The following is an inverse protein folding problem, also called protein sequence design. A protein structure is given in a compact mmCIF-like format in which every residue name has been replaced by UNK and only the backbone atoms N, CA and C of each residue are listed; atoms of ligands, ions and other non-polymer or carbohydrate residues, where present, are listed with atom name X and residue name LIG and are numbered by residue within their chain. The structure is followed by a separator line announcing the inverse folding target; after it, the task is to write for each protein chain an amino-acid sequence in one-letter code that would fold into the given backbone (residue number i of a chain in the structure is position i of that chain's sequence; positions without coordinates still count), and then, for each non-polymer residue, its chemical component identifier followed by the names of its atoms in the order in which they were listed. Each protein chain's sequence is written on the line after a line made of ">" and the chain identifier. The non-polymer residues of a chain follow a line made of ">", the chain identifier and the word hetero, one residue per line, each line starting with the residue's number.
data_IF_077066352872
#
_entry.id   IF_077066352872
#
_cell.length_a   1.000
_cell.length_b   1.000
_cell.length_c   1.000
_cell.angle_alpha   90.00
_cell.angle_beta   90.00
_cell.angle_gamma   90.00
#
_symmetry.space_group_name_H-M   'P 1'
#
loop_
_entity.id
_entity.type
_entity.pdbx_description
1 polymer ?
#
# COMPACT_ATOMS: atom_id res chain seq x y z
N UNK A 1 -7.28 0.22 -13.44
CA UNK A 1 -7.76 -0.31 -12.28
C UNK A 1 -7.51 -1.27 -12.22
N UNK A 2 -7.26 -1.77 -10.88
CA UNK A 2 -6.85 -3.32 -10.59
C UNK A 2 -7.71 -4.14 -11.06
N UNK A 3 -9.11 -3.87 -11.21
CA UNK A 3 -9.99 -5.17 -11.78
C UNK A 3 -10.42 -4.97 -13.17
N UNK A 4 -9.67 -4.42 -13.72
CA UNK A 4 -9.93 -4.09 -15.79
C UNK A 4 -8.74 -5.42 -16.03
N UNK A 5 -7.83 -5.67 -15.36
CA UNK A 5 -6.68 -6.45 -16.00
C UNK A 5 -5.85 -6.10 -16.97
N UNK A 6 -5.58 -4.99 -16.53
CA UNK A 6 -4.97 -4.64 -18.64
C UNK A 6 -3.53 -4.17 -17.57
N UNK A 7 -2.33 -4.75 -18.52
CA UNK A 7 -1.05 -4.48 -18.03
C UNK A 7 -0.19 -3.97 -19.73
N UNK A 8 1.20 -3.07 -19.35
CA UNK A 8 1.37 -3.44 -21.19
C UNK A 8 3.24 -4.20 -20.77
N UNK A 9 3.76 -4.85 -21.20
CA UNK A 9 4.92 -5.33 -21.20
C UNK A 9 5.60 -4.89 -22.45
N UNK A 10 6.95 -4.08 -21.39
CA UNK A 10 8.18 -3.25 -23.00
C UNK A 10 9.16 -4.21 -22.56
N UNK A 11 9.69 -4.79 -24.05
CA UNK A 11 10.77 -5.77 -23.90
C UNK A 11 11.83 -5.08 -24.74
N UNK A 12 11.90 -4.26 -24.99
CA UNK A 12 13.52 -4.14 -26.30
C UNK A 12 13.98 -5.03 -27.30
N UNK A 13 14.08 -5.98 -25.99
CA UNK A 13 15.11 -7.33 -27.22
C UNK A 13 13.94 -8.23 -27.87
N UNK A 14 14.35 -7.83 -28.86
CA UNK A 14 13.50 -8.68 -30.06
C UNK A 14 13.33 -9.85 -29.91
N UNK A 15 14.50 -11.29 -29.39
CA UNK A 15 14.13 -12.19 -29.53
C UNK A 15 13.18 -12.63 -27.61
N UNK A 16 13.87 -11.91 -26.51
CA UNK A 16 13.36 -12.04 -25.80
C UNK A 16 11.63 -11.52 -25.78
N UNK A 17 11.36 -10.57 -26.62
CA UNK A 17 9.88 -10.33 -26.35
C UNK A 17 9.19 -11.29 -27.48
N UNK A 18 9.79 -11.99 -28.16
CA UNK A 18 8.98 -13.09 -28.82
C UNK A 18 8.78 -14.28 -27.78
N UNK A 19 9.49 -14.44 -27.31
CA UNK A 19 9.49 -15.61 -25.83
C UNK A 19 8.54 -15.06 -24.80
N UNK A 20 8.37 -14.22 -24.62
CA UNK A 20 7.48 -13.00 -23.80
C UNK A 20 6.50 -13.19 -24.09
N UNK A 21 6.33 -13.15 -25.17
CA UNK A 21 4.44 -13.16 -25.86
C UNK A 21 4.16 -14.67 -26.34
N UNK A 22 4.71 -15.44 -26.71
CA UNK A 22 4.55 -16.77 -26.65
C UNK A 22 4.46 -17.30 -25.21
N UNK A 23 4.83 -16.71 -24.10
CA UNK A 23 4.53 -17.06 -22.53
C UNK A 23 2.92 -16.62 -22.55
N UNK A 24 2.77 -15.27 -22.97
CA UNK A 24 1.47 -14.54 -22.38
C UNK A 24 0.14 -15.05 -22.84
N UNK A 25 0.44 -15.52 -24.23
CA UNK A 25 -0.49 -15.89 -25.00
C UNK A 25 -0.61 -17.86 -24.62
N UNK A 26 0.27 -18.40 -24.01
CA UNK A 26 0.34 -20.11 -23.54
C UNK A 26 -0.41 -19.55 -22.14
N UNK A 27 -0.30 -18.89 -21.46
CA UNK A 27 -0.85 -18.57 -20.11
C UNK A 27 -2.48 -18.13 -20.33
N UNK A 28 -2.92 -17.89 -21.42
CA UNK A 28 -4.15 -17.27 -22.00
C UNK A 28 -4.69 -15.99 -21.32
N UNK A 29 -3.46 -15.36 -20.91
CA UNK A 29 -3.40 -13.70 -20.53
C UNK A 29 -3.12 -12.20 -21.48
N UNK A 30 -3.01 -13.01 -22.75
CA UNK A 30 -2.66 -11.83 -23.91
C UNK A 30 -4.09 -11.18 -24.45
N UNK A 31 -5.47 -11.87 -24.23
CA UNK A 31 -6.39 -11.63 -24.76
C UNK A 31 -7.29 -10.27 -23.68
N UNK A 32 -7.75 -9.14 -24.08
CA UNK A 32 -8.26 -7.96 -23.48
C UNK A 32 -9.20 -8.91 -23.54
N UNK A 33 -10.25 -8.09 -22.31
CA UNK A 33 -11.69 -7.99 -21.64
C UNK A 33 -12.07 -6.68 -22.64
N UNK A 34 -13.89 -6.78 -22.40
CA UNK A 34 -14.24 -5.42 -23.71
C UNK A 34 -13.98 -4.16 -22.67
N UNK A 35 -13.18 -4.01 -21.96
CA UNK A 35 -13.16 -2.34 -21.25
C UNK A 35 -11.59 -2.29 -21.06
N UNK A 36 -10.71 -3.47 -21.21
CA UNK A 36 -9.10 -3.64 -21.17
C UNK A 36 -8.71 -2.32 -21.85
N UNK A 37 -9.22 -2.35 -23.28
CA UNK A 37 -8.02 -1.89 -24.36
C UNK A 37 -8.96 -0.04 -24.27
N UNK A 38 -9.79 0.38 -24.51
CA UNK A 38 -10.79 1.53 -24.11
C UNK A 38 -10.32 1.98 -22.87
N UNK A 39 -10.34 1.43 -21.71
CA UNK A 39 -9.93 2.32 -20.77
C UNK A 39 -8.09 2.34 -20.31
N UNK A 40 -7.58 1.73 -21.21
CA UNK A 40 -6.13 2.22 -20.91
C UNK A 40 -5.86 2.96 -22.10
N UNK A 41 -6.42 3.25 -22.84
CA UNK A 41 -6.55 4.21 -23.94
C UNK A 41 -6.66 5.34 -23.34
N UNK A 42 -7.78 5.38 -22.53
CA UNK A 42 -8.55 6.93 -22.07
C UNK A 42 -7.60 7.18 -20.79
N UNK A 43 -7.28 6.04 -19.99
CA UNK A 43 -5.99 6.37 -18.83
C UNK A 43 -4.66 7.09 -19.43
N UNK A 44 -4.25 7.09 -20.10
CA UNK A 44 -3.19 7.15 -20.66
C UNK A 44 -3.43 8.88 -22.02
N UNK A 45 -4.32 9.18 -22.54
CA UNK A 45 -4.44 9.85 -23.14
C UNK A 45 -5.39 11.15 -22.54
N UNK A 46 -6.10 10.91 -21.29
CA UNK A 46 -6.74 11.86 -20.35
C UNK A 46 -6.71 12.19 -19.13
N UNK A 47 -5.86 11.11 -18.65
CA UNK A 47 -5.62 10.99 -17.20
C UNK A 47 -4.34 11.73 -16.22
N UNK A 48 -3.91 12.20 -17.44
CA UNK A 48 -2.72 13.16 -16.91
C UNK A 48 -3.14 13.97 -15.31
N UNK A 49 -4.23 15.09 -15.73
CA UNK A 49 -4.57 16.29 -14.83
C UNK A 49 -5.29 15.25 -13.69
N UNK A 50 -6.07 14.18 -13.67
CA UNK A 50 -6.61 13.42 -12.34
C UNK A 50 -5.43 13.15 -11.33
N UNK A 51 -4.06 12.21 -12.30
CA UNK A 51 -2.82 12.18 -11.88
C UNK A 51 -2.29 12.76 -11.38
N UNK A 52 -1.96 13.90 -11.72
CA UNK A 52 -1.49 15.27 -11.05
C UNK A 52 -2.09 15.40 -9.11
N UNK A 53 -3.07 15.76 -9.81
CA UNK A 53 -4.28 15.88 -8.56
C UNK A 53 -4.16 14.87 -7.61
N UNK A 54 -4.04 13.58 -7.98
CA UNK A 54 -4.24 12.50 -7.28
C UNK A 54 -2.55 12.61 -6.32
N UNK A 55 -1.56 12.61 -6.97
CA UNK A 55 -0.27 12.96 -6.45
C UNK A 55 -0.07 13.93 -5.26
N UNK A 56 -0.74 15.01 -5.70
CA UNK A 56 -0.68 16.17 -4.67
C UNK A 56 -1.21 15.75 -3.30
N UNK A 57 -2.82 15.42 -3.56
CA UNK A 57 -3.59 14.54 -2.33
C UNK A 57 -2.97 13.59 -1.57
N UNK A 58 -2.44 12.52 -2.22
CA UNK A 58 -1.93 11.36 -1.86
C UNK A 58 -0.45 11.81 -0.94
N UNK A 59 0.57 12.76 -1.34
CA UNK A 59 1.62 13.84 -0.62
C UNK A 59 1.19 14.18 0.82
N UNK A 60 -0.16 15.07 0.47
CA UNK A 60 -0.56 16.00 1.35
C UNK A 60 -0.99 14.43 2.32
N UNK A 61 -1.45 13.28 1.98
CA UNK A 61 -2.14 12.28 3.19
C UNK A 61 -1.05 11.96 4.05
N UNK A 62 0.56 11.53 2.99
CA UNK A 62 1.96 11.28 4.03
C UNK A 62 1.84 11.89 4.58
N UNK A 63 2.08 13.50 4.54
CA UNK A 63 2.29 14.73 5.52
C UNK A 63 1.27 14.20 6.56
N UNK A 64 0.22 13.99 6.74
CA UNK A 64 -0.72 14.24 7.55
C UNK A 64 -0.42 13.17 8.68
N UNK A 65 -0.03 11.93 8.17
CA UNK A 65 0.28 10.44 8.92
C UNK A 65 2.01 11.00 9.43
N UNK A 66 2.65 11.56 8.84
CA UNK A 66 3.92 11.86 9.47
C UNK A 66 3.83 12.80 10.32
N UNK A 67 2.83 13.61 10.40
CA UNK A 67 3.14 15.02 11.79
C UNK A 67 2.06 14.53 12.51
N UNK A 68 1.01 13.79 12.55
CA UNK A 68 -0.20 12.69 13.43
C UNK A 68 0.91 11.76 14.49
N UNK A 69 1.77 10.61 13.52
CA UNK A 69 2.51 9.68 13.87
C UNK A 69 3.99 10.29 15.10
N UNK A 70 4.30 10.88 15.22
CA UNK A 70 5.43 11.56 15.33
C UNK A 70 4.84 12.50 16.88
N UNK A 71 3.59 13.24 16.17
CA UNK A 71 3.12 13.88 17.48
C UNK A 71 2.65 12.98 18.62
N UNK A 72 1.88 11.83 18.18
CA UNK A 72 0.75 11.12 19.19
C UNK A 72 1.41 9.99 19.49
N UNK A 73 2.31 9.10 18.66
CA UNK A 73 2.87 7.90 19.21
C UNK A 73 3.79 7.49 18.93
N UNK A 74 5.07 8.11 19.76
CA UNK A 74 5.88 7.81 20.06
C UNK A 74 6.82 6.53 19.79
N UNK A 75 6.13 5.42 19.90
CA UNK A 75 6.54 4.15 20.19
C UNK A 75 6.71 3.64 18.30
N UNK A 76 6.30 4.21 17.58
CA UNK A 76 6.34 3.90 16.44
C UNK A 76 7.27 4.74 15.34
N UNK A 77 7.66 4.69 14.25
CA UNK A 77 8.28 5.30 13.42
C UNK A 77 7.31 5.32 11.87
N UNK A 78 7.11 6.38 10.95
CA UNK A 78 6.71 5.82 10.02
C UNK A 78 7.85 6.55 8.71
N UNK A 79 8.22 4.83 8.04
CA UNK A 79 9.48 5.18 7.26
C UNK A 79 9.04 6.11 6.17
N UNK A 80 9.79 7.54 6.00
CA UNK A 80 9.63 8.16 5.01
C UNK A 80 9.60 7.53 3.67
N UNK A 81 9.16 8.00 2.73
CA UNK A 81 9.12 7.57 1.26
C UNK A 81 8.67 8.49 0.28
N UNK A 82 8.87 8.51 -1.21
CA UNK A 82 8.93 9.59 -1.87
C UNK A 82 8.00 8.77 -2.69
N UNK A 83 7.39 7.41 -2.93
CA UNK A 83 7.29 6.79 -3.94
C UNK A 83 5.57 5.95 -2.88
N UNK A 84 4.85 5.72 -3.92
CA UNK A 84 3.67 4.93 -3.51
C UNK A 84 2.60 5.40 -2.70
N UNK A 85 1.32 5.03 -2.53
CA UNK A 85 0.45 5.48 -1.57
C UNK A 85 0.39 4.07 -0.23
N UNK A 86 1.44 3.45 -0.24
CA UNK A 86 1.58 2.66 1.01
C UNK A 86 2.82 2.74 1.82
N UNK A 87 2.42 3.10 3.05
CA UNK A 87 3.31 3.53 3.90
C UNK A 87 3.66 2.57 4.51
N UNK A 88 5.21 2.09 5.11
CA UNK A 88 5.96 1.23 6.08
C UNK A 88 5.79 1.78 7.40
N UNK A 89 5.34 1.42 8.79
CA UNK A 89 5.02 1.71 10.16
C UNK A 89 5.93 0.48 10.82
N UNK A 90 7.74 0.83 11.47
CA UNK A 90 8.17 0.42 12.07
C UNK A 90 7.84 0.83 13.45
N UNK A 91 7.21 -1.09 14.16
CA UNK A 91 6.66 -1.45 15.45
C UNK A 91 8.02 -1.67 16.00
N UNK A 92 9.46 -2.22 15.68
CA UNK A 92 9.76 -2.84 16.31
C UNK A 92 10.29 -2.68 18.02
N UNK A 93 9.89 -1.47 18.14
CA UNK A 93 10.32 -1.57 19.55
C UNK A 93 8.60 -1.87 20.24
N UNK A 94 7.54 -2.27 19.55
CA UNK A 94 6.45 -2.51 20.36
C UNK A 94 6.31 -4.47 20.05
N UNK A 95 6.46 -4.67 18.93
CA UNK A 95 6.04 -6.58 18.42
C UNK A 95 7.60 -7.22 17.41
N UNK A 96 7.82 -8.59 17.58
CA UNK A 96 8.55 -8.55 16.72
C UNK A 96 7.24 -9.78 15.71
N UNK A 97 6.06 -9.58 16.10
CA UNK A 97 5.14 -10.82 15.39
C UNK A 97 4.15 -9.26 14.55
N UNK A 98 4.02 -9.21 13.50
CA UNK A 98 3.33 -8.07 12.56
C UNK A 98 2.26 -8.81 12.49
N UNK A 99 2.14 -10.07 12.37
CA UNK A 99 0.62 -10.60 12.20
C UNK A 99 -0.32 -10.33 13.23
N UNK A 100 0.25 -10.94 14.91
CA UNK A 100 0.02 -10.97 15.85
C UNK A 100 -0.63 -9.61 16.44
N UNK A 101 0.11 -8.07 16.18
CA UNK A 101 0.18 -7.02 16.05
C UNK A 101 -1.27 -6.58 15.37
N UNK A 102 -1.37 -6.73 14.36
CA UNK A 102 -2.19 -6.19 13.05
C UNK A 102 -3.82 -6.96 13.65
N UNK A 103 -3.38 -8.31 14.29
CA UNK A 103 -4.77 -8.77 14.35
C UNK A 103 -5.17 -8.36 15.71
N UNK A 104 -4.36 -8.07 17.01
CA UNK A 104 -4.76 -7.40 17.86
C UNK A 104 -5.38 -5.67 17.55
N UNK A 105 -4.51 -5.19 16.89
CA UNK A 105 -5.27 -3.62 16.67
C UNK A 105 -6.78 -4.08 15.59
N UNK A 106 -6.70 -4.85 15.00
CA UNK A 106 -7.92 -4.98 14.34
C UNK A 106 -9.23 -5.68 15.35
N UNK A 107 -8.79 -6.40 16.08
CA UNK A 107 -9.76 -6.91 16.72
C UNK A 107 -10.38 -5.70 18.18
N UNK A 108 -9.52 -4.73 18.42
CA UNK A 108 -9.57 -3.49 19.38
C UNK A 108 -10.54 -2.56 18.63
N UNK A 109 -10.03 -2.09 17.56
CA UNK A 109 -10.11 -1.16 16.71
C UNK A 109 -11.01 -1.11 15.67
N UNK A 110 -11.14 -2.24 14.99
CA UNK A 110 -11.56 -2.31 13.66
C UNK A 110 -10.98 -1.68 12.50
N UNK A 111 -9.69 -1.47 12.88
CA UNK A 111 -8.84 -0.91 12.03
C UNK A 111 -7.98 -2.28 10.95
N UNK A 112 -8.04 -2.09 10.27
CA UNK A 112 -7.34 -3.19 9.18
C UNK A 112 -5.92 -2.63 8.70
N UNK A 113 -4.62 -3.48 8.77
CA UNK A 113 -3.37 -3.25 8.46
C UNK A 113 -2.81 -4.75 8.38
N UNK A 114 -2.15 -4.40 6.71
CA UNK A 114 -1.26 -5.24 6.52
C UNK A 114 0.02 -5.91 7.52
N UNK A 115 0.14 -6.94 7.60
CA UNK A 115 1.52 -7.46 8.52
C UNK A 115 2.50 -7.36 7.21
N UNK A 116 3.44 -6.95 7.84
CA UNK A 116 4.81 -6.75 7.14
C UNK A 116 5.24 -8.21 6.93
N UNK A 117 5.03 -9.07 7.46
CA UNK A 117 5.58 -10.37 7.58
C UNK A 117 5.48 -11.30 6.35
N UNK A 118 4.24 -10.68 6.06
CA UNK A 118 4.05 -11.05 4.14
C UNK A 118 4.50 -10.87 3.26
N UNK A 119 5.77 -10.01 3.30
CA UNK A 119 6.19 -8.93 2.17
C UNK A 119 7.94 -10.38 2.48
N UNK A 120 7.72 -11.28 3.43
CA UNK A 120 9.24 -12.10 3.83
C UNK A 120 9.81 -11.09 4.86
N UNK A 121 10.87 -12.04 4.81
CA UNK A 121 12.67 -11.71 5.84
C UNK A 121 12.28 -9.95 5.97
N UNK A 122 12.32 -9.53 7.57
CA UNK A 122 12.95 -8.17 7.58
C UNK A 122 11.44 -7.51 7.48
N UNK A 123 10.10 -7.75 7.37
CA UNK A 123 9.00 -7.35 7.68
C UNK A 123 8.06 -8.18 8.62
N UNK A 124 8.75 -8.76 9.47
CA UNK A 124 8.02 -9.04 11.41
C UNK A 124 7.86 -8.00 12.36
N UNK A 125 8.51 -7.17 11.86
CA UNK A 125 8.12 -5.75 12.75
C UNK A 125 7.33 -4.83 12.35
N UNK A 126 7.16 -4.74 11.13
CA UNK A 126 6.38 -3.81 10.23
C UNK A 126 4.84 -3.98 10.11
N UNK A 127 4.27 -2.98 10.12
CA UNK A 127 2.98 -2.81 9.32
C UNK A 127 2.61 -1.82 7.75
N UNK A 128 1.69 -2.55 7.28
CA UNK A 128 1.77 -1.43 5.77
C UNK A 128 0.22 -1.00 6.18
N UNK A 129 0.09 0.43 5.88
CA UNK A 129 -0.58 1.35 5.93
C UNK A 129 -0.97 1.82 4.49
N UNK A 130 -2.46 1.85 4.27
CA UNK A 130 -3.13 2.25 2.75
C UNK A 130 -3.22 3.76 2.80
N UNK A 131 -2.68 4.99 2.67
CA UNK A 131 -3.03 6.25 2.28
C UNK A 131 -4.31 6.47 1.39
N UNK A 132 -4.22 5.57 -0.20
CA UNK A 132 -5.05 6.21 -1.18
C UNK A 132 -6.74 6.13 -0.40
N UNK A 133 -7.34 6.95 0.55
CA UNK A 133 -8.93 7.23 1.24
C UNK A 133 -8.31 8.60 1.07
N UNK A 134 -10.52 9.18 1.54
CA UNK A 134 -10.53 10.36 1.51
C UNK A 134 -10.01 10.65 3.25
N UNK A 135 -9.64 11.99 3.39
CA UNK A 135 -9.11 12.56 4.57
C UNK A 135 -9.38 12.24 5.73
N UNK A 136 -10.96 12.20 5.67
CA UNK A 136 -11.45 12.16 7.29
C UNK A 136 -11.41 10.76 7.35
N UNK A 137 -11.79 9.34 6.29
CA UNK A 137 -11.08 7.91 6.17
C UNK A 137 -9.24 7.68 6.99
N UNK A 138 -8.54 8.80 6.52
CA UNK A 138 -7.30 8.46 7.00
C UNK A 138 -7.18 8.84 8.32
N UNK A 139 -8.12 10.27 8.72
CA UNK A 139 -7.75 10.01 10.31
C UNK A 139 -8.42 9.81 11.37
N UNK A 140 -9.93 8.95 10.72
CA UNK A 140 -10.54 7.79 11.60
C UNK A 140 -8.83 6.90 12.03
N UNK A 141 -8.66 6.50 10.67
CA UNK A 141 -7.73 5.25 10.93
C UNK A 141 -6.50 5.32 11.86
N UNK A 142 -5.93 6.81 11.94
CA UNK A 142 -5.43 7.16 12.58
C UNK A 142 -5.44 7.01 14.53
N UNK A 143 -6.32 7.51 14.69
CA UNK A 143 -7.00 7.41 15.67
C UNK A 143 -7.46 6.12 16.29
N UNK A 144 -7.79 5.09 15.29
CA UNK A 144 -7.87 3.88 15.43
C UNK A 144 -6.20 3.19 15.57
N UNK A 145 -5.64 3.30 15.14
CA UNK A 145 -4.03 2.72 15.09
C UNK A 145 -3.46 3.43 16.44
N UNK A 146 -3.29 4.58 17.26
CA UNK A 146 -3.51 4.93 18.24
C UNK A 146 -4.13 4.20 19.72
N UNK A 147 -5.29 4.58 19.53
CA UNK A 147 -6.20 3.48 20.56
C UNK A 147 -5.57 2.05 20.25
N UNK A 148 -5.64 1.38 19.05
CA UNK A 148 -5.41 0.09 19.09
C UNK A 148 -3.72 -0.36 19.89
N UNK A 149 -2.57 0.62 19.62
CA UNK A 149 -1.55 0.36 20.59
C UNK A 149 -1.60 0.62 21.70
N UNK A 150 -2.58 1.83 22.23
CA UNK A 150 -2.84 2.15 23.64
C UNK A 150 -2.65 0.49 24.62
N UNK A 151 -2.10 0.96 25.66
CA UNK A 151 -1.82 -0.44 26.15
C UNK A 151 -1.45 -1.83 25.91
N UNK A 152 -0.49 -1.73 25.26
CA UNK A 152 0.23 -2.51 24.51
C UNK A 152 1.28 -2.68 25.28
N UNK A 153 1.56 -3.44 26.18
CA UNK A 153 3.14 -3.90 27.17
C UNK A 153 4.27 -4.15 25.88
N UNK A 154 5.56 -3.88 25.80
CA UNK A 154 6.42 -3.93 24.87
C UNK A 154 6.68 -5.68 24.65
N UNK A 155 5.95 -6.19 23.73
CA UNK A 155 6.13 -7.27 23.96
C UNK A 155 7.57 -8.56 23.26
N UNK A 156 8.27 -8.07 24.41
CA UNK A 156 9.57 -8.34 24.69
C UNK A 156 9.25 -9.97 25.10
N UNK A 157 9.38 -10.74 23.87
CA UNK A 157 9.47 -12.33 23.98
C UNK A 157 10.96 -12.32 23.32
#
# INVERSE_FOLDING_TARGET
>A
MAGIQTAAVVVPQKNLRHKVWRALNTDEVAEPNTFAISAAISAYKNGAEWLDELRQYISNNKQIVYDYVEANIPDINVVKSDATYLLWIDCSKLTKDSRRLAADIRKKTGLYLSAGSVYGKGGESFLRLNIACPESVLKDGLERLKNGLAGLEVLTN
#
